data_IF_985449329058
#
_entry.id   IF_985449329058
#
_cell.length_a   1.000
_cell.length_b   1.000
_cell.length_c   1.000
_cell.angle_alpha   90.00
_cell.angle_beta   90.00
_cell.angle_gamma   90.00
#
_symmetry.space_group_name_H-M   'P 1'
#
loop_
_entity.id
_entity.type
_entity.pdbx_description
1 polymer ?
#
# COMPACT_ATOMS: atom_id res chain seq x y z
N UNK A 1 -21.70 -13.48 -8.96
CA UNK A 1 -21.37 -13.43 -7.11
C UNK A 1 -22.88 -12.97 -6.70
N UNK A 2 -23.49 -13.20 -5.72
CA UNK A 2 -24.60 -11.99 -5.31
C UNK A 2 -23.86 -10.92 -4.62
N UNK A 3 -24.18 -9.47 -5.45
CA UNK A 3 -23.69 -8.36 -5.30
C UNK A 3 -22.86 -8.60 -3.60
N UNK A 4 -24.17 -8.76 -2.66
CA UNK A 4 -24.44 -8.58 -1.32
C UNK A 4 -22.51 -9.23 -0.68
N UNK A 5 -22.25 -10.43 -1.37
CA UNK A 5 -20.74 -10.72 -1.34
C UNK A 5 -19.38 -10.41 -1.90
N UNK A 6 -20.16 -9.53 -3.00
CA UNK A 6 -19.15 -8.59 -3.66
C UNK A 6 -18.11 -7.74 -3.03
N UNK A 7 -19.32 -6.84 -2.22
CA UNK A 7 -19.62 -5.53 -1.76
C UNK A 7 -18.38 -5.97 -0.33
N UNK A 8 -18.80 -7.25 0.22
CA UNK A 8 -18.41 -7.34 1.56
C UNK A 8 -16.87 -7.82 1.32
N UNK A 9 -16.44 -8.65 0.11
CA UNK A 9 -15.46 -8.69 -0.25
C UNK A 9 -14.17 -7.70 -1.03
N UNK A 10 -15.03 -6.50 -1.75
CA UNK A 10 -14.32 -5.42 -1.17
C UNK A 10 -13.55 -4.45 -0.24
N UNK A 11 -15.03 -4.98 0.44
CA UNK A 11 -14.62 -3.65 2.03
C UNK A 11 -13.69 -4.62 2.56
N UNK A 12 -13.43 -5.97 2.97
CA UNK A 12 -12.48 -6.60 3.24
C UNK A 12 -10.98 -6.42 2.62
N UNK A 13 -10.67 -6.19 1.35
CA UNK A 13 -9.75 -5.82 0.91
C UNK A 13 -9.30 -4.24 0.31
N UNK A 14 -10.24 -3.56 1.02
CA UNK A 14 -10.30 -2.03 1.55
C UNK A 14 -9.60 -2.11 2.58
N UNK A 15 -10.38 -3.01 3.80
CA UNK A 15 -9.28 -3.14 5.05
C UNK A 15 -8.04 -3.48 4.87
N UNK A 16 -7.67 -4.53 4.09
CA UNK A 16 -6.28 -4.77 4.72
C UNK A 16 -5.46 -4.00 3.59
N UNK A 17 -5.82 -3.10 2.72
CA UNK A 17 -4.91 -1.97 2.11
C UNK A 17 -4.79 -1.00 3.15
N UNK A 18 -5.90 -0.62 4.65
CA UNK A 18 -5.80 0.66 4.85
C UNK A 18 -4.45 0.25 6.14
N UNK A 19 -5.09 -1.28 6.70
CA UNK A 19 -3.65 -1.54 7.39
C UNK A 19 -2.17 -1.87 6.93
N UNK A 20 -2.09 -2.02 5.72
CA UNK A 20 -0.84 -1.88 5.41
C UNK A 20 -0.59 -0.76 4.81
N UNK A 21 -1.24 0.24 4.63
CA UNK A 21 -0.80 1.54 5.30
C UNK A 21 -0.47 2.18 6.24
N UNK A 22 -1.24 1.94 7.09
CA UNK A 22 -0.64 2.05 8.47
C UNK A 22 0.31 1.45 9.14
N UNK A 23 0.37 0.42 8.91
CA UNK A 23 1.38 -0.48 9.66
C UNK A 23 2.57 -0.20 8.78
N UNK A 24 2.46 0.98 7.51
CA UNK A 24 3.81 1.08 6.13
C UNK A 24 5.18 1.47 7.37
N UNK A 25 5.20 2.04 8.31
CA UNK A 25 6.98 2.29 9.33
C UNK A 25 6.92 1.36 10.11
N UNK A 26 6.31 0.70 10.06
CA UNK A 26 6.64 -1.06 11.46
C UNK A 26 6.84 -2.16 10.18
N UNK A 27 6.26 -2.29 8.80
CA UNK A 27 6.30 -3.15 7.88
C UNK A 27 7.30 -3.24 6.71
N UNK A 28 7.64 -1.59 6.40
CA UNK A 28 9.11 -1.54 5.66
C UNK A 28 9.85 -0.77 5.96
N UNK A 29 11.39 -0.83 5.41
CA UNK A 29 12.34 0.28 6.03
C UNK A 29 12.10 1.38 4.86
N UNK A 30 11.43 2.39 5.39
CA UNK A 30 12.18 3.50 5.74
C UNK A 30 12.24 4.78 6.27
N UNK A 31 13.67 4.91 7.04
CA UNK A 31 14.19 5.88 8.04
C UNK A 31 14.01 7.34 7.22
N UNK A 32 13.62 7.28 5.93
CA UNK A 32 13.70 8.72 5.34
C UNK A 32 12.72 9.13 5.36
N UNK A 33 11.33 8.99 5.52
CA UNK A 33 10.13 9.21 5.66
C UNK A 33 9.93 9.91 7.58
N UNK A 34 10.94 8.92 8.26
CA UNK A 34 11.00 9.34 9.88
C UNK A 34 12.05 11.12 9.40
N UNK A 35 12.87 10.89 9.11
CA UNK A 35 13.58 11.71 9.24
C UNK A 35 13.52 13.38 8.33
N UNK A 36 12.33 13.50 7.43
CA UNK A 36 11.25 14.51 7.13
C UNK A 36 10.09 14.95 7.60
N UNK A 37 10.18 13.92 8.54
CA UNK A 37 8.92 13.96 9.39
C UNK A 37 9.49 14.87 10.57
N UNK A 38 10.71 14.88 10.93
CA UNK A 38 10.97 15.44 11.90
C UNK A 38 11.08 16.87 11.70
N UNK A 39 10.83 17.62 12.93
CA UNK A 39 11.09 19.24 12.54
C UNK A 39 12.14 19.98 12.63
N UNK A 40 13.46 18.85 12.55
CA UNK A 40 14.75 19.79 12.16
C UNK A 40 15.44 18.84 10.64
N UNK A 41 14.24 18.75 9.78
CA UNK A 41 15.14 17.93 8.96
C UNK A 41 16.40 19.01 8.00
N UNK A 42 15.92 20.34 8.25
CA UNK A 42 16.92 21.32 7.20
C UNK A 42 18.38 21.37 8.17
N UNK A 43 18.70 21.00 9.73
CA UNK A 43 19.76 21.08 10.66
C UNK A 43 20.16 19.61 10.84
N UNK A 44 19.60 18.71 10.49
CA UNK A 44 20.04 17.66 11.01
C UNK A 44 20.68 16.75 9.86
N UNK A 45 21.38 15.58 10.09
CA UNK A 45 22.40 15.27 8.87
C UNK A 45 21.38 13.60 8.50
N UNK A 46 21.53 14.04 7.10
CA UNK A 46 20.78 12.61 6.42
C UNK A 46 21.02 11.43 7.21
N UNK A 47 20.27 10.42 7.45
CA UNK A 47 20.61 9.20 8.44
C UNK A 47 21.56 8.24 7.29
N UNK A 48 22.41 7.57 8.16
CA UNK A 48 23.14 6.68 7.16
C UNK A 48 21.67 5.66 7.15
N UNK A 49 21.47 4.98 6.05
CA UNK A 49 20.50 4.35 5.33
C UNK A 49 21.06 3.37 4.37
N UNK A 50 20.46 1.85 4.02
CA UNK A 50 21.13 1.08 3.29
C UNK A 50 20.09 1.26 2.11
N UNK A 51 20.57 2.28 1.13
CA UNK A 51 19.72 2.46 -0.22
C UNK A 51 18.93 0.77 -0.81
N UNK A 52 19.77 0.06 -0.80
CA UNK A 52 19.36 -1.65 -1.70
C UNK A 52 18.04 -1.36 -1.14
N UNK A 53 18.03 -1.99 0.36
CA UNK A 53 17.26 -2.56 1.69
C UNK A 53 15.86 -1.22 1.74
N UNK A 54 16.12 -0.07 1.29
CA UNK A 54 15.20 0.97 1.11
C UNK A 54 14.12 0.80 -0.19
N UNK A 55 14.72 0.19 -1.21
CA UNK A 55 14.31 0.27 -2.16
C UNK A 55 13.59 -1.12 -2.65
N UNK A 56 13.78 -1.90 -2.17
CA UNK A 56 13.34 -3.21 -2.18
C UNK A 56 11.98 -3.25 -1.43
N UNK A 57 12.56 -2.09 -0.32
CA UNK A 57 11.02 -2.24 0.47
C UNK A 57 10.01 -1.79 -0.06
N UNK A 58 10.64 -0.50 -0.59
CA UNK A 58 9.49 0.21 -1.45
C UNK A 58 8.93 -0.39 -2.21
N UNK A 59 9.39 -1.25 -3.14
CA UNK A 59 9.07 -1.70 -4.70
C UNK A 59 8.13 -2.76 -3.71
N UNK A 60 8.27 -3.28 -2.80
CA UNK A 60 7.54 -4.69 -2.43
C UNK A 60 6.38 -3.90 -1.75
N UNK A 61 6.62 -2.58 -1.22
CA UNK A 61 5.09 -1.97 -0.88
C UNK A 61 4.09 -1.79 -2.00
N UNK A 62 4.68 -1.54 -3.13
CA UNK A 62 4.04 -0.89 -4.04
C UNK A 62 3.07 -2.14 -4.94
N UNK A 63 3.99 -2.82 -4.94
CA UNK A 63 3.91 -4.36 -5.55
C UNK A 63 2.42 -4.74 -5.08
N UNK A 64 2.37 -4.79 -3.14
CA UNK A 64 1.70 -5.86 -2.33
C UNK A 64 0.45 -4.39 -2.54
N UNK A 65 0.27 -3.28 -2.51
CA UNK A 65 -0.41 -2.63 -2.83
C UNK A 65 -1.24 -2.49 -4.34
N UNK A 66 -0.70 -2.35 -5.08
CA UNK A 66 -0.73 -2.43 -6.69
C UNK A 66 -1.50 -3.88 -7.09
N UNK A 67 -1.19 -5.16 -6.14
CA UNK A 67 -2.25 -6.84 -6.37
C UNK A 67 -3.27 -6.08 -5.50
N UNK A 68 -3.56 -5.39 -4.42
CA UNK A 68 -4.90 -6.01 -3.69
C UNK A 68 -5.87 -4.81 -4.34
N UNK A 69 -5.07 -3.42 -4.85
CA UNK A 69 -5.93 -2.62 -5.67
C UNK A 69 -6.70 -3.30 -6.76
N UNK A 70 -5.50 -4.04 -8.12
CA UNK A 70 -6.04 -4.47 -9.16
C UNK A 70 -6.86 -6.22 -8.49
N UNK A 71 -6.88 -6.34 -7.26
CA UNK A 71 -7.81 -7.59 -6.94
C UNK A 71 -9.04 -6.81 -6.91
N UNK A 72 -9.46 -5.17 -6.16
CA UNK A 72 -10.55 -5.00 -5.78
C UNK A 72 -10.99 -4.71 -7.06
N UNK A 73 -10.65 -4.29 -8.12
CA UNK A 73 -10.84 -3.73 -9.41
C UNK A 73 -11.36 -5.03 -10.18
N UNK A 74 -10.71 -5.99 -10.17
CA UNK A 74 -11.24 -6.95 -11.04
C UNK A 74 -12.57 -7.64 -10.16
N UNK A 75 -12.45 -7.83 -9.26
CA UNK A 75 -13.86 -8.11 -8.32
C UNK A 75 -14.66 -7.33 -8.50
N UNK A 76 -14.90 -5.53 -8.89
CA UNK A 76 -15.52 -4.89 -8.85
C UNK A 76 -16.07 -4.88 -10.39
N UNK A 77 -15.21 -5.24 -11.49
CA UNK A 77 -15.61 -5.27 -12.85
C UNK A 77 -15.94 -6.47 -13.50
N UNK A 78 -15.90 -7.89 -12.49
CA UNK A 78 -15.93 -9.06 -13.33
C UNK A 78 -17.12 -9.30 -13.24
N UNK A 79 -18.46 -8.53 -12.64
CA UNK A 79 -19.87 -8.66 -12.79
C UNK A 79 -20.77 -7.66 -14.22
N UNK A 80 -19.83 -6.68 -14.94
CA UNK A 80 -20.46 -6.21 -15.63
C UNK A 80 -20.31 -6.78 -16.76
N UNK A 81 -21.27 -7.52 -17.38
CA UNK A 81 -21.65 -7.22 -19.03
C UNK A 81 -20.90 -6.48 -20.01
N UNK A 82 -19.53 -6.29 -19.95
CA UNK A 82 -19.10 -5.13 -20.99
C UNK A 82 -19.64 -5.10 -22.46
N UNK A 83 -20.01 -5.72 -22.71
CA UNK A 83 -21.14 -5.98 -23.95
C UNK A 83 -22.23 -5.76 -23.69
N UNK A 84 -23.26 -4.85 -23.57
CA UNK A 84 -24.91 -5.06 -24.14
C UNK A 84 -24.85 -3.98 -24.93
#
# INVERSE_FOLDING_TARGET
>A
MKARYRIVFIGMLVIVLAVIRFYERSLFYDPLINFFKSSDYLNDKIPAFKAGLLILNTIFRYTLNSIISIGIIAIAFIDRNIVK
#
